data_IF_788465479869
#
_entry.id   IF_788465479869
#
_cell.length_a   1.000
_cell.length_b   1.000
_cell.length_c   1.000
_cell.angle_alpha   90.00
_cell.angle_beta   90.00
_cell.angle_gamma   90.00
#
_symmetry.space_group_name_H-M   'P 1'
#
loop_
_entity.id
_entity.type
_entity.pdbx_description
1 polymer ?
#
# COMPACT_ATOMS: atom_id res chain seq x y z
N UNK A 1 -7.90 0.39 22.76
CA UNK A 1 -6.12 0.91 23.00
C UNK A 1 -5.65 0.89 21.62
N UNK A 2 -5.39 1.83 21.49
CA UNK A 2 -4.89 2.67 19.93
C UNK A 2 -3.53 1.78 19.50
N UNK A 3 -3.46 1.04 18.25
CA UNK A 3 -2.19 0.24 17.56
C UNK A 3 -2.33 0.77 16.14
N UNK A 4 -0.75 0.82 15.60
CA UNK A 4 -0.44 1.00 13.88
C UNK A 4 -0.08 -0.19 13.64
N UNK A 5 -0.16 -0.45 12.21
CA UNK A 5 0.28 -1.79 12.14
C UNK A 5 1.48 -1.09 10.80
N UNK A 6 2.60 -1.57 10.74
CA UNK A 6 3.58 -0.97 9.46
C UNK A 6 4.45 -2.21 8.76
N UNK A 7 3.04 -2.69 7.68
CA UNK A 7 4.07 -3.93 7.05
C UNK A 7 4.11 -3.46 6.04
N UNK A 8 6.04 -4.00 5.97
CA UNK A 8 6.68 -3.84 4.85
C UNK A 8 6.63 -5.58 3.70
N UNK A 9 6.38 -5.14 2.73
CA UNK A 9 5.76 -6.20 2.04
C UNK A 9 6.88 -5.94 1.01
N UNK A 10 8.30 -6.80 1.03
CA UNK A 10 9.14 -7.09 -0.78
C UNK A 10 9.08 -8.10 -1.02
N UNK A 11 9.15 -7.73 -2.56
CA UNK A 11 9.00 -8.58 -3.30
C UNK A 11 10.66 -9.73 -4.16
N UNK A 12 10.45 -10.90 -4.03
CA UNK A 12 11.65 -11.65 -4.37
C UNK A 12 12.91 -11.34 -5.03
N UNK A 13 13.81 -11.54 -4.81
CA UNK A 13 15.15 -11.11 -5.71
C UNK A 13 15.02 -11.68 -7.45
N UNK A 14 15.02 -10.56 -8.32
CA UNK A 14 14.79 -11.43 -9.36
C UNK A 14 15.92 -11.85 -10.34
N UNK A 15 16.47 -12.74 -10.80
CA UNK A 15 17.73 -13.93 -10.87
C UNK A 15 17.35 -14.01 -12.54
N UNK A 16 18.78 -13.45 -13.07
CA UNK A 16 18.82 -13.86 -14.44
C UNK A 16 18.39 -13.15 -16.03
N UNK A 17 19.11 -12.12 -16.41
CA UNK A 17 18.73 -12.14 -18.13
C UNK A 17 18.83 -12.77 -18.69
N UNK A 18 17.92 -13.00 -19.74
CA UNK A 18 17.68 -12.57 -21.30
C UNK A 18 17.16 -12.23 -22.14
N UNK A 19 17.61 -11.56 -22.78
CA UNK A 19 17.27 -10.90 -23.97
C UNK A 19 16.59 -11.76 -25.11
N UNK A 20 15.08 -11.19 -24.93
CA UNK A 20 14.40 -11.86 -26.74
C UNK A 20 13.52 -10.85 -26.91
N UNK A 21 12.96 -10.41 -28.12
CA UNK A 21 12.04 -9.34 -28.74
C UNK A 21 10.53 -9.75 -29.10
N UNK A 22 10.00 -9.18 -29.46
CA UNK A 22 9.00 -8.68 -30.56
C UNK A 22 7.90 -8.87 -29.33
N UNK A 23 6.22 -8.05 -30.34
CA UNK A 23 6.16 -7.42 -31.57
C UNK A 23 5.44 -5.93 -31.00
N UNK A 24 5.34 -5.04 -32.14
CA UNK A 24 4.60 -4.43 -33.55
C UNK A 24 3.08 -4.20 -33.01
N UNK A 25 2.71 -2.87 -32.55
CA UNK A 25 2.01 -2.09 -33.39
C UNK A 25 2.24 -1.00 -33.94
N UNK A 26 1.48 -0.35 -34.76
CA UNK A 26 2.05 1.06 -35.43
C UNK A 26 1.24 2.88 -35.06
N UNK A 27 1.54 2.82 -33.33
CA UNK A 27 1.70 4.19 -33.23
C UNK A 27 2.42 4.38 -32.40
N UNK A 28 3.69 5.37 -32.97
CA UNK A 28 4.53 5.35 -31.76
C UNK A 28 4.04 6.51 -30.59
N UNK A 29 3.87 5.50 -29.69
CA UNK A 29 3.87 5.34 -27.50
C UNK A 29 5.37 6.31 -27.59
N UNK A 30 4.96 7.30 -27.04
CA UNK A 30 6.35 7.99 -26.51
C UNK A 30 6.74 7.33 -25.00
N UNK A 31 7.02 6.76 -24.55
CA UNK A 31 8.13 5.82 -23.64
C UNK A 31 8.55 6.90 -22.79
N UNK A 32 8.22 7.76 -21.85
CA UNK A 32 9.42 8.27 -21.01
C UNK A 32 9.91 7.52 -19.95
N UNK A 33 11.04 8.13 -19.27
CA UNK A 33 11.88 7.36 -18.60
C UNK A 33 11.15 6.92 -17.19
N UNK A 34 10.04 7.56 -17.01
CA UNK A 34 9.51 6.85 -15.95
C UNK A 34 8.17 6.05 -16.11
N UNK A 35 7.78 5.76 -17.33
CA UNK A 35 7.08 4.63 -17.46
C UNK A 35 7.62 3.41 -17.92
N UNK A 36 9.02 3.41 -17.65
CA UNK A 36 9.93 2.11 -17.98
C UNK A 36 10.76 1.79 -16.56
N UNK A 37 10.40 2.17 -15.26
CA UNK A 37 11.30 2.59 -14.44
C UNK A 37 10.90 0.80 -13.80
N UNK A 38 11.76 -0.41 -14.17
CA UNK A 38 12.10 -1.30 -13.34
C UNK A 38 11.12 -1.87 -12.71
N UNK A 39 10.06 -2.15 -12.41
CA UNK A 39 8.57 -2.88 -12.17
C UNK A 39 7.87 -3.48 -12.57
N UNK A 40 8.17 -3.97 -14.44
CA UNK A 40 7.24 -4.40 -14.87
C UNK A 40 8.20 -5.67 -16.22
N UNK A 41 8.27 -6.78 -15.18
CA UNK A 41 9.08 -7.37 -15.93
C UNK A 41 8.61 -8.40 -16.89
N UNK A 42 7.07 -7.93 -16.65
CA UNK A 42 6.39 -8.67 -18.42
C UNK A 42 6.08 -8.03 -19.42
N UNK A 43 6.91 -6.15 -19.32
CA UNK A 43 6.62 -5.88 -20.17
C UNK A 43 5.19 -5.24 -20.66
N UNK A 44 4.33 -5.32 -20.00
CA UNK A 44 2.87 -5.14 -19.86
C UNK A 44 2.77 -2.80 -19.90
N UNK A 45 2.05 -2.79 -21.33
CA UNK A 45 1.92 -1.54 -21.15
C UNK A 45 1.40 -0.82 -20.32
N UNK A 46 1.19 0.37 -19.91
CA UNK A 46 0.41 1.11 -18.76
C UNK A 46 -0.91 1.50 -19.51
N UNK A 47 -1.73 1.69 -19.14
CA UNK A 47 -3.39 1.90 -19.00
C UNK A 47 -3.19 3.52 -19.17
N UNK A 48 -4.04 3.50 -20.31
CA UNK A 48 -4.41 4.94 -20.42
C UNK A 48 -4.85 5.81 -19.41
N UNK A 49 -4.63 7.20 -19.03
CA UNK A 49 -5.32 7.84 -18.12
C UNK A 49 -6.46 7.97 -17.64
N UNK A 50 -7.42 8.06 -18.70
CA UNK A 50 -8.94 7.81 -18.60
C UNK A 50 -9.45 6.49 -18.40
N UNK A 51 -8.24 5.49 -18.27
CA UNK A 51 -8.87 4.24 -17.79
C UNK A 51 -8.46 4.19 -16.91
N UNK A 52 -7.40 4.78 -15.86
CA UNK A 52 -6.99 4.76 -14.68
C UNK A 52 -7.83 5.43 -14.10
N UNK A 53 -8.67 6.53 -14.32
CA UNK A 53 -9.28 7.13 -14.05
C UNK A 53 -10.59 6.27 -13.47
N UNK A 54 -11.28 5.83 -14.90
CA UNK A 54 -12.15 4.84 -14.45
C UNK A 54 -12.26 3.66 -13.40
N UNK A 55 -10.25 3.09 -13.30
CA UNK A 55 -10.42 2.36 -12.16
C UNK A 55 -10.42 3.05 -10.96
N UNK A 56 -10.06 4.36 -10.64
CA UNK A 56 -9.81 5.00 -9.35
C UNK A 56 -11.43 5.05 -9.52
N UNK A 57 -11.86 5.84 -9.77
CA UNK A 57 -13.76 6.14 -9.51
C UNK A 57 -14.52 4.39 -8.93
N UNK A 58 -14.10 3.23 -9.79
CA UNK A 58 -14.99 1.93 -9.29
C UNK A 58 -14.00 1.58 -8.15
N UNK A 59 -12.95 1.62 -7.44
CA UNK A 59 -12.19 1.53 -6.52
C UNK A 59 -12.94 2.01 -5.07
N UNK A 60 -13.09 3.22 -5.99
CA UNK A 60 -14.08 4.25 -4.51
C UNK A 60 -13.06 4.53 -3.23
N UNK A 61 -11.97 4.70 -3.38
CA UNK A 61 -10.92 5.08 -2.30
C UNK A 61 -11.89 5.89 -1.91
N UNK A 62 -11.20 6.74 0.04
CA UNK A 62 -11.49 7.45 0.34
C UNK A 62 -10.73 8.87 0.26
N UNK A 63 -11.33 9.93 0.74
CA UNK A 63 -10.56 10.99 0.24
C UNK A 63 -9.09 11.02 0.73
N UNK A 64 -8.24 10.43 0.90
CA UNK A 64 -6.55 9.95 1.42
C UNK A 64 -6.18 11.41 0.66
N UNK A 65 -6.15 11.80 -0.47
CA UNK A 65 -5.86 12.77 -0.97
C UNK A 65 -5.65 14.25 -1.07
N UNK A 66 -7.14 14.21 -0.07
CA UNK A 66 -7.75 15.56 0.05
C UNK A 66 -6.60 16.17 1.21
N UNK A 67 -6.98 17.88 0.81
CA UNK A 67 -6.74 18.90 2.31
C UNK A 67 -7.03 18.24 3.50
N UNK A 68 -8.32 18.09 3.64
CA UNK A 68 -8.70 17.75 4.45
C UNK A 68 -8.07 16.24 5.28
N UNK A 69 -7.39 15.64 4.45
CA UNK A 69 -7.09 14.12 4.87
C UNK A 69 -6.23 13.86 6.19
N UNK A 70 -6.30 12.87 7.12
CA UNK A 70 -5.71 12.68 7.82
C UNK A 70 -4.40 12.89 8.08
N UNK A 71 -3.94 12.52 6.84
CA UNK A 71 -2.22 12.61 6.85
C UNK A 71 -1.78 13.94 6.58
N UNK A 72 -2.67 14.95 6.18
CA UNK A 72 -2.18 16.39 6.28
C UNK A 72 -2.42 16.92 7.50
N UNK A 73 -4.04 16.62 7.69
CA UNK A 73 -3.87 16.72 9.44
C UNK A 73 -2.49 16.66 10.49
N UNK A 74 -2.50 14.90 10.68
CA UNK A 74 -1.46 14.38 11.72
C UNK A 74 0.29 15.28 10.90
N UNK A 75 0.40 15.19 9.71
CA UNK A 75 2.00 16.03 9.41
C UNK A 75 1.86 17.56 9.73
N UNK A 76 0.79 18.22 10.26
CA UNK A 76 0.50 19.20 10.40
C UNK A 76 0.96 20.11 11.91
N UNK A 77 0.84 18.77 12.67
CA UNK A 77 1.05 18.85 13.83
C UNK A 77 2.38 18.09 14.47
N UNK A 78 2.91 17.58 13.30
CA UNK A 78 4.31 17.11 13.38
C UNK A 78 5.40 18.53 13.62
N UNK A 79 5.94 17.80 14.65
CA UNK A 79 7.29 18.79 15.62
C UNK A 79 8.80 17.81 15.15
N UNK A 80 9.43 19.43 14.32
CA UNK A 80 11.24 18.66 14.19
C UNK A 80 11.59 17.69 15.81
N UNK A 81 11.72 16.96 15.23
CA UNK A 81 13.14 15.91 16.03
C UNK A 81 11.44 14.65 16.65
N UNK A 82 10.33 14.65 16.37
CA UNK A 82 9.59 13.83 17.33
C UNK A 82 9.64 12.65 16.54
N UNK A 83 9.55 11.47 17.34
CA UNK A 83 9.72 10.13 16.90
C UNK A 83 11.19 9.62 16.55
N UNK A 84 11.93 10.56 16.65
CA UNK A 84 13.40 10.08 16.19
C UNK A 84 14.29 8.99 17.23
N UNK A 85 13.55 8.76 18.22
CA UNK A 85 14.13 7.33 19.23
C UNK A 85 13.63 6.66 18.86
N UNK A 86 12.26 6.29 17.63
CA UNK A 86 12.27 4.96 17.07
C UNK A 86 12.80 4.40 15.69
N UNK A 87 13.48 5.90 15.02
CA UNK A 87 14.07 5.64 14.12
C UNK A 87 15.67 5.35 14.03
N UNK A 88 15.87 5.75 15.59
CA UNK A 88 17.05 4.73 16.38
C UNK A 88 17.21 3.62 16.39
N UNK A 89 16.21 2.91 16.97
CA UNK A 89 15.94 1.72 17.36
C UNK A 89 16.22 0.54 17.07
N UNK A 90 16.96 0.04 17.42
CA UNK A 90 17.07 -1.51 16.15
C UNK A 90 15.84 -2.19 15.80
N UNK A 91 14.96 -2.01 16.31
CA UNK A 91 13.35 -2.62 15.59
C UNK A 91 13.05 -2.11 14.41
N UNK A 92 13.10 -0.89 14.06
CA UNK A 92 13.26 0.11 13.21
C UNK A 92 13.85 -0.41 12.28
N UNK A 93 15.37 -0.04 12.17
CA UNK A 93 16.38 -0.49 11.51
C UNK A 93 16.76 -1.84 10.54
N UNK A 94 15.84 -2.73 11.89
CA UNK A 94 15.83 -4.01 11.35
C UNK A 94 14.57 -4.54 9.97
N UNK A 95 13.49 -3.54 10.36
CA UNK A 95 12.20 -3.95 9.66
C UNK A 95 12.61 -2.69 8.43
N UNK A 96 13.35 -1.94 8.59
CA UNK A 96 13.83 -1.03 7.29
C UNK A 96 14.85 -1.33 6.20
N UNK A 97 15.66 -2.25 6.75
CA UNK A 97 17.22 -2.59 5.82
C UNK A 97 16.77 -3.69 5.59
N UNK A 98 16.10 -4.48 6.63
CA UNK A 98 15.80 -5.99 6.01
C UNK A 98 15.15 -6.16 4.70
N UNK A 99 15.71 -6.96 3.48
CA UNK A 99 15.49 -7.68 2.12
C UNK A 99 14.25 -7.83 2.64
N UNK A 100 13.59 -8.71 3.36
CA UNK A 100 12.54 -9.64 3.29
C UNK A 100 11.33 -9.17 3.62
N UNK A 101 9.91 -9.83 3.71
CA UNK A 101 8.89 -9.09 3.94
C UNK A 101 8.96 -8.85 5.62
N UNK A 102 8.56 -7.51 6.24
CA UNK A 102 8.64 -7.32 7.77
C UNK A 102 7.53 -6.76 8.17
N UNK A 103 7.23 -6.79 9.53
CA UNK A 103 6.08 -6.30 10.13
C UNK A 103 6.48 -5.41 11.67
N UNK A 104 6.29 -4.51 11.63
CA UNK A 104 7.09 -3.33 12.11
C UNK A 104 5.56 -3.07 13.13
N UNK A 105 5.26 -3.27 14.53
CA UNK A 105 4.33 -2.91 15.03
C UNK A 105 4.35 -1.93 16.23
N UNK A 106 3.87 -0.99 16.33
CA UNK A 106 3.85 0.50 17.40
C UNK A 106 2.89 0.23 18.29
N UNK A 107 2.77 0.44 19.24
CA UNK A 107 2.15 0.32 20.61
C UNK A 107 2.32 1.59 21.30
N UNK A 108 0.97 2.43 21.94
CA UNK A 108 1.79 3.68 22.75
C UNK A 108 -0.04 4.01 23.30
N UNK A 109 0.32 4.90 24.15
CA UNK A 109 -1.52 4.88 24.92
C UNK A 109 -1.77 5.71 24.43
N UNK A 110 -3.41 5.95 24.57
CA UNK A 110 -3.73 6.74 23.68
C UNK A 110 -3.51 8.63 24.09
N UNK A 111 -3.14 9.33 22.97
CA UNK A 111 -3.03 10.76 23.18
C UNK A 111 -1.26 10.94 23.49
N UNK A 112 -0.60 9.38 22.68
CA UNK A 112 1.42 9.65 22.94
C UNK A 112 1.68 9.96 21.19
N UNK A 113 0.71 10.40 20.55
CA UNK A 113 1.02 11.37 19.48
C UNK A 113 1.51 10.26 18.28
N UNK A 114 1.00 8.80 18.03
CA UNK A 114 1.21 7.74 17.63
C UNK A 114 0.85 8.37 15.86
N UNK A 115 -0.02 8.75 15.61
CA UNK A 115 -1.04 9.26 14.37
C UNK A 115 0.05 10.42 13.88
N UNK A 116 0.63 11.37 14.43
CA UNK A 116 1.31 12.37 14.10
C UNK A 116 2.90 11.32 13.89
N UNK A 117 3.30 10.31 14.16
CA UNK A 117 4.13 9.84 14.46
C UNK A 117 4.66 8.88 13.43
N UNK A 118 2.85 8.52 12.66
CA UNK A 118 2.83 7.67 11.06
C UNK A 118 2.62 8.25 10.31
N UNK A 119 1.72 9.56 10.29
CA UNK A 119 1.86 10.42 9.35
C UNK A 119 3.84 11.38 8.94
N UNK A 120 3.98 11.23 10.05
CA UNK A 120 5.98 12.05 10.12
C UNK A 120 6.81 10.48 9.32
N UNK A 121 6.56 9.23 9.78
CA UNK A 121 7.00 8.38 9.07
C UNK A 121 6.73 8.02 7.49
N UNK A 122 5.20 8.30 7.16
CA UNK A 122 4.87 7.93 6.16
C UNK A 122 5.41 9.50 4.88
N UNK A 123 6.05 10.68 5.77
CA UNK A 123 6.41 12.10 5.26
C UNK A 123 7.83 10.98 4.83
N UNK A 124 8.44 10.55 5.85
CA UNK A 124 10.61 10.50 5.70
C UNK A 124 10.70 9.20 4.56
N UNK A 125 9.19 8.11 4.73
CA UNK A 125 9.37 7.39 3.47
C UNK A 125 9.26 7.67 2.07
N UNK A 126 8.41 8.47 1.70
CA UNK A 126 8.29 9.51 0.55
C UNK A 126 9.48 9.92 0.10
N UNK A 127 10.58 10.27 1.17
CA UNK A 127 11.55 11.07 0.04
C UNK A 127 13.12 9.76 -0.22
N UNK A 128 12.08 8.32 -0.27
CA UNK A 128 13.30 6.99 -1.05
C UNK A 128 12.59 6.86 -2.19
N UNK A 129 11.87 7.32 -2.75
CA UNK A 129 11.85 7.27 -4.00
C UNK A 129 10.79 5.53 -3.93
N UNK A 130 10.49 5.05 -2.83
CA UNK A 130 9.69 3.94 -2.72
C UNK A 130 8.27 4.14 -2.48
N UNK A 131 7.02 3.22 -3.27
CA UNK A 131 5.80 3.41 -2.88
C UNK A 131 5.39 3.17 -1.25
N UNK A 132 4.70 4.39 -0.87
CA UNK A 132 4.24 4.18 0.45
C UNK A 132 2.92 4.35 0.31
N UNK A 133 2.11 3.26 0.75
CA UNK A 133 0.64 3.18 1.08
C UNK A 133 0.05 3.32 2.52
N UNK A 134 -0.58 4.01 2.69
CA UNK A 134 -1.00 4.35 3.88
C UNK A 134 -2.37 4.48 4.26
N UNK A 135 -2.86 4.11 5.12
CA UNK A 135 -4.74 4.42 5.44
C UNK A 135 -4.51 4.63 6.94
N UNK A 136 -5.48 5.76 7.24
CA UNK A 136 -6.17 6.28 8.79
C UNK A 136 -7.73 5.67 9.16
N UNK A 137 -7.34 4.55 9.87
CA UNK A 137 -8.79 4.12 10.47
C UNK A 137 -9.31 5.15 11.11
N UNK A 138 -10.83 5.63 11.48
CA UNK A 138 -11.50 6.14 11.85
C UNK A 138 -12.67 5.69 12.63
N UNK A 139 -13.45 5.53 13.71
CA UNK A 139 -14.43 5.14 14.03
C UNK A 139 -15.45 6.42 14.03
N UNK A 140 -15.19 7.42 13.87
CA UNK A 140 -16.25 8.40 13.63
C UNK A 140 -16.62 9.00 12.23
N UNK A 141 -16.06 8.08 10.74
CA UNK A 141 -16.15 7.98 9.74
C UNK A 141 -16.61 6.81 8.98
N UNK A 142 -17.28 6.85 8.69
CA UNK A 142 -18.47 5.20 8.46
C UNK A 142 -17.82 4.90 6.62
N UNK A 143 -16.77 5.55 6.39
CA UNK A 143 -15.98 4.84 5.08
C UNK A 143 -15.01 4.35 5.61
N UNK A 144 -14.01 4.81 7.17
CA UNK A 144 -12.73 4.80 7.52
C UNK A 144 -12.62 3.82 8.48
N UNK A 145 -13.37 2.67 8.82
CA UNK A 145 -13.68 1.91 9.65
C UNK A 145 -13.95 0.23 8.71
N UNK A 146 -13.71 0.63 7.72
CA UNK A 146 -14.38 -0.64 6.90
C UNK A 146 -12.80 -1.59 6.56
N UNK A 147 -12.06 -2.64 6.53
CA UNK A 147 -11.23 -3.09 6.32
C UNK A 147 -10.98 -3.29 4.75
N UNK A 148 -12.21 -3.22 3.89
CA UNK A 148 -11.95 -3.10 2.62
C UNK A 148 -11.87 -1.90 2.10
N UNK A 149 -11.30 -0.96 2.70
CA UNK A 149 -11.74 0.65 2.34
C UNK A 149 -10.15 0.34 2.35
N UNK A 150 -9.31 0.11 3.32
CA UNK A 150 -8.45 0.41 3.30
C UNK A 150 -7.48 -0.25 2.22
N UNK A 151 -7.73 -1.44 1.89
CA UNK A 151 -7.06 -2.27 0.41
C UNK A 151 -7.56 -1.60 -1.02
N UNK A 152 -9.28 -0.84 -0.86
CA UNK A 152 -9.50 -0.12 -1.95
C UNK A 152 -8.14 1.46 -1.71
N UNK A 153 -8.10 1.83 -0.85
CA UNK A 153 -6.95 2.67 -1.21
C UNK A 153 -5.96 2.47 -1.53
N UNK A 154 -5.39 1.25 -0.84
CA UNK A 154 -3.83 1.07 -1.62
C UNK A 154 -3.73 0.37 -2.60
N UNK A 155 -4.78 -0.28 -3.55
CA UNK A 155 -5.03 -0.19 -4.71
C UNK A 155 -5.06 0.76 -5.59
N UNK A 156 -5.62 2.03 -5.36
CA UNK A 156 -5.39 3.30 -5.64
C UNK A 156 -4.40 3.95 -5.43
N UNK A 157 -3.38 3.34 -4.73
CA UNK A 157 -2.01 4.37 -4.35
C UNK A 157 -1.35 4.04 -5.25
N UNK A 158 -1.43 2.23 -5.22
CA UNK A 158 -0.27 1.38 -5.63
C UNK A 158 -0.49 1.45 -7.20
N UNK A 159 -1.69 1.70 -7.65
CA UNK A 159 -1.89 1.72 -8.83
C UNK A 159 -1.33 2.26 -10.21
N UNK A 160 -0.87 3.28 -10.30
CA UNK A 160 0.49 4.04 -10.94
C UNK A 160 1.58 3.12 -11.02
N UNK A 161 2.16 2.55 -10.21
CA UNK A 161 3.21 1.74 -9.84
C UNK A 161 2.96 0.35 -10.11
N UNK A 162 2.55 0.07 -11.36
CA UNK A 162 2.27 -1.56 -12.01
C UNK A 162 0.76 -1.93 -12.47
N UNK A 163 1.47 -1.65 -14.12
CA UNK A 163 1.01 -1.80 -15.19
C UNK A 163 0.09 -3.31 -15.30
N UNK A 164 0.53 -4.06 -14.18
CA UNK A 164 -0.03 -5.33 -14.46
C UNK A 164 -1.45 -5.36 -13.29
N UNK A 165 -1.32 -4.74 -12.57
CA UNK A 165 -2.53 -4.39 -11.22
C UNK A 165 -3.26 -3.63 -12.61
N UNK A 166 -3.27 -2.15 -13.17
CA UNK A 166 -3.98 -1.82 -14.25
C UNK A 166 -4.66 -2.65 -15.34
N UNK A 167 -3.91 -3.70 -15.63
CA UNK A 167 -4.27 -4.75 -16.74
C UNK A 167 -5.29 -5.49 -15.96
N UNK A 168 -5.38 -5.71 -15.11
CA UNK A 168 -6.21 -6.97 -13.96
C UNK A 168 -7.35 -5.73 -13.83
N UNK A 169 -7.30 -5.11 -13.27
CA UNK A 169 -8.33 -4.00 -13.03
C UNK A 169 -9.23 -3.52 -14.15
N UNK A 170 -8.56 -3.07 -15.38
CA UNK A 170 -9.41 -3.23 -16.56
C UNK A 170 -10.44 -4.16 -16.94
N UNK A 171 -9.83 -5.10 -16.94
CA UNK A 171 -10.38 -6.52 -17.38
C UNK A 171 -11.19 -6.92 -15.98
N UNK A 172 -11.75 -6.08 -15.05
CA UNK A 172 -12.95 -6.13 -14.26
C UNK A 172 -13.76 -5.26 -14.38
N UNK A 173 -13.35 -4.33 -15.06
CA UNK A 173 -14.00 -3.13 -15.15
C UNK A 173 -15.00 -3.57 -16.80
N UNK A 174 -13.92 -3.89 -18.09
CA UNK A 174 -14.84 -4.53 -18.94
C UNK A 174 -15.44 -5.48 -18.21
N UNK A 175 -15.65 -6.25 -17.69
CA UNK A 175 -16.76 -7.55 -17.05
C UNK A 175 -17.73 -7.16 -16.44
N UNK A 176 -17.85 -5.62 -16.07
CA UNK A 176 -18.90 -4.67 -14.89
C UNK A 176 -18.95 -5.22 -13.76
N UNK A 177 -17.90 -5.85 -13.55
CA UNK A 177 -18.53 -6.55 -12.15
C UNK A 177 -18.66 -5.37 -11.31
N UNK A 178 -19.54 -5.66 -10.46
CA UNK A 178 -19.93 -5.22 -9.31
C UNK A 178 -18.98 -4.78 -7.73
N UNK A 179 -18.46 -3.43 -7.60
CA UNK A 179 -17.23 -3.23 -6.49
C UNK A 179 -18.03 -4.36 -4.95
N UNK A 180 -19.30 -4.69 -4.89
CA UNK A 180 -19.80 -5.52 -3.89
C UNK A 180 -19.71 -6.83 -4.03
N UNK A 181 -19.30 -7.17 -5.43
CA UNK A 181 -19.01 -8.54 -5.82
C UNK A 181 -17.29 -9.20 -5.49
N UNK A 182 -16.80 -8.03 -5.17
CA UNK A 182 -15.60 -8.63 -4.83
C UNK A 182 -15.39 -8.81 -3.51
N UNK A 183 -14.57 -9.82 -3.12
CA UNK A 183 -14.20 -10.08 -1.05
C UNK A 183 -12.89 -9.68 -1.01
N UNK A 184 -12.81 -9.78 0.34
CA UNK A 184 -11.82 -9.36 0.40
C UNK A 184 -10.03 -9.95 0.25
N UNK A 185 -10.70 -11.33 0.05
CA UNK A 185 -9.38 -12.11 -0.60
C UNK A 185 -8.89 -11.66 -1.92
N UNK A 186 -10.05 -10.97 -2.74
CA UNK A 186 -9.65 -10.76 -4.09
C UNK A 186 -9.12 -9.43 -3.75
N UNK A 187 -9.47 -8.77 -3.22
CA UNK A 187 -8.54 -7.32 -2.99
C UNK A 187 -7.21 -7.22 -2.56
N UNK A 188 -7.04 -8.51 -1.23
CA UNK A 188 -5.60 -8.76 -1.05
C UNK A 188 -4.89 -9.56 -2.42
N UNK A 189 -5.81 -9.99 -3.36
CA UNK A 189 -4.79 -10.99 -4.53
C UNK A 189 -4.54 -9.72 -5.33
N UNK A 190 -5.09 -8.84 -5.84
CA UNK A 190 -4.56 -7.55 -6.64
C UNK A 190 -3.93 -6.89 -5.64
N UNK A 191 -3.87 -6.77 -4.30
CA UNK A 191 -2.75 -6.22 -3.90
C UNK A 191 -1.74 -6.88 -3.94
N UNK A 192 -1.70 -8.16 -3.67
CA UNK A 192 -0.14 -9.02 -4.23
C UNK A 192 0.25 -8.87 -5.35
N UNK A 193 -0.54 -8.78 -6.44
CA UNK A 193 0.00 -9.03 -7.53
C UNK A 193 0.84 -7.65 -8.40
N UNK A 194 0.17 -6.55 -7.27
CA UNK A 194 0.88 -5.18 -7.68
C UNK A 194 2.43 -5.17 -7.03
N UNK A 195 2.45 -5.56 -5.28
CA UNK A 195 3.39 -5.27 -5.03
C UNK A 195 5.00 -6.76 -5.17
N UNK A 196 4.27 -7.47 -5.36
CA UNK A 196 5.27 -8.72 -6.30
C UNK A 196 6.32 -8.12 -7.41
N UNK A 197 5.97 -6.94 -8.27
CA UNK A 197 6.62 -6.29 -8.84
C UNK A 197 7.19 -4.92 -8.52
N UNK A 198 7.13 -4.71 -7.15
CA UNK A 198 8.21 -4.05 -6.84
C UNK A 198 9.26 -4.41 -5.89
N UNK A 199 10.39 -4.14 -5.90
CA UNK A 199 11.23 -4.04 -4.94
C UNK A 199 11.15 -4.34 -3.49
N UNK A 200 10.50 -3.00 -3.26
CA UNK A 200 9.77 -2.31 -1.74
C UNK A 200 8.90 -1.43 -2.02
N UNK A 201 7.77 -1.85 -1.32
CA UNK A 201 6.90 -1.22 -0.89
C UNK A 201 6.56 -1.00 0.63
N UNK A 202 6.13 -0.14 1.09
CA UNK A 202 5.66 0.35 2.78
C UNK A 202 4.33 0.18 2.67
N UNK A 203 3.62 -0.29 3.58
CA UNK A 203 2.52 -0.07 3.98
C UNK A 203 2.07 -0.04 5.38
N UNK A 204 1.40 1.42 5.38
CA UNK A 204 1.44 2.43 6.92
C UNK A 204 -0.44 2.16 7.46
N UNK A 205 -0.61 1.49 8.66
CA UNK A 205 -2.02 1.82 8.97
C UNK A 205 -1.84 1.91 10.45
N UNK A 206 -2.78 3.31 10.80
CA UNK A 206 -2.63 4.12 12.00
C UNK A 206 -4.36 3.75 12.58
N UNK A 207 -4.19 3.47 13.59
CA UNK A 207 -5.55 3.59 14.56
C UNK A 207 -6.35 1.96 14.05
N UNK A 208 -5.51 1.02 13.81
CA UNK A 208 -5.86 -0.04 13.59
C UNK A 208 -6.90 -1.20 14.52
N UNK A 209 -7.15 -0.30 15.77
CA UNK A 209 -8.19 -0.49 17.03
C UNK A 209 -9.67 -0.30 16.52
N UNK A 210 -9.84 0.98 15.82
CA UNK A 210 -10.85 1.60 15.16
C UNK A 210 -11.24 0.86 14.49
N UNK A 211 -10.86 0.04 13.55
CA UNK A 211 -11.49 -1.02 12.65
C UNK A 211 -12.98 -1.72 13.44
N UNK A 212 -13.54 -1.96 12.40
CA UNK A 212 -15.07 -2.73 12.73
C UNK A 212 -14.67 -4.20 13.33
N UNK A 213 -15.09 -4.59 14.12
CA UNK A 213 -14.73 -6.00 14.36
C UNK A 213 -15.14 -7.11 13.61
N UNK A 214 -15.89 -7.36 12.67
CA UNK A 214 -15.88 -8.67 11.93
C UNK A 214 -15.51 -9.21 11.28
N UNK A 215 -16.33 -10.39 10.26
CA UNK A 215 -15.13 -11.50 9.58
C UNK A 215 -14.40 -10.78 8.70
N UNK A 216 -14.29 -9.49 8.60
CA UNK A 216 -13.37 -9.26 7.26
C UNK A 216 -11.89 -8.36 7.90
N UNK A 217 -12.72 -8.23 9.51
CA UNK A 217 -11.22 -8.02 10.20
C UNK A 217 -10.41 -9.11 10.07
N UNK A 218 -10.67 -10.33 10.12
CA UNK A 218 -10.01 -11.57 10.39
C UNK A 218 -9.27 -11.57 8.79
N UNK A 219 -9.16 -11.53 8.12
CA UNK A 219 -8.99 -11.82 6.73
C UNK A 219 -8.17 -10.66 6.40
N UNK A 220 -8.50 -9.47 6.88
CA UNK A 220 -7.92 -8.38 6.39
C UNK A 220 -6.48 -8.56 7.55
N UNK A 221 -6.39 -9.05 8.68
CA UNK A 221 -5.39 -9.05 9.48
C UNK A 221 -4.37 -10.32 9.74
N UNK A 222 -5.39 -11.07 8.91
CA UNK A 222 -4.21 -12.61 8.58
C UNK A 222 -2.82 -12.88 8.16
N UNK A 223 -2.92 -11.82 6.97
CA UNK A 223 -1.58 -11.92 6.28
C UNK A 223 0.00 -11.41 7.36
N UNK A 224 -0.60 -10.61 8.07
CA UNK A 224 0.32 -9.99 9.16
C UNK A 224 0.32 -10.96 10.41
N UNK A 225 -0.43 -11.43 10.88
CA UNK A 225 -0.02 -12.42 11.84
C UNK A 225 -0.01 -13.61 11.14
N UNK A 226 0.02 -14.12 10.34
CA UNK A 226 0.88 -15.06 9.71
C UNK A 226 2.63 -14.64 9.77
N UNK A 227 3.10 -13.11 9.68
CA UNK A 227 4.23 -12.44 9.31
C UNK A 227 4.54 -12.72 11.14
N UNK A 228 3.91 -12.58 11.47
CA UNK A 228 4.27 -12.69 13.03
C UNK A 228 4.88 -13.71 13.71
N UNK A 229 3.92 -14.58 13.35
CA UNK A 229 3.56 -16.36 13.92
C UNK A 229 5.41 -17.11 13.37
N UNK A 230 5.67 -16.46 11.92
CA UNK A 230 6.83 -16.87 11.68
C UNK A 230 8.52 -16.31 12.06
N UNK A 231 8.13 -14.97 12.90
CA UNK A 231 9.03 -13.92 13.25
C UNK A 231 9.11 -14.64 14.45
N UNK A 232 8.53 -15.32 15.57
CA UNK A 232 9.00 -15.74 16.87
C UNK A 232 9.06 -17.25 16.75
N UNK A 233 10.54 -17.67 16.95
CA UNK A 233 10.14 -19.01 17.00
C UNK A 233 10.05 -20.06 18.28
N UNK A 234 9.48 -20.77 17.88
CA UNK A 234 9.03 -21.96 18.63
C UNK A 234 10.32 -21.84 20.01
#
# INVERSE_FOLDING_TARGET
MSSGIFGGLFGTPARGKKSGSLFATDDPVILTNDDVRDYNEDNILPQTPETLAKIRKWLQPTAYDDDSSEYKKHISFHLDGTGNWLLSSPSYRTWHDSGDDGLLWIRGIPGSGKSVFAASLIHRLFQEDVPVLYFFFRQTIESNHEPAAALRDWLAQVLKFSPPLQLRMKRILDQNRSLDSVSIDDFWSYLRIALAQLPKAYCVVDALDEMDQTEQTQSFLKPWLNSVNRAIPS
#
